data_IF_520748231258
#
_entry.id   IF_520748231258
#
_cell.length_a   1.000
_cell.length_b   1.000
_cell.length_c   1.000
_cell.angle_alpha   90.00
_cell.angle_beta   90.00
_cell.angle_gamma   90.00
#
_symmetry.space_group_name_H-M   'P 1'
#
loop_
_entity.id
_entity.type
_entity.pdbx_description
1 polymer ?
#
# COMPACT_ATOMS: atom_id res chain seq x y z
N UNK A 1 8.11 1.28 -6.96
CA UNK A 1 9.25 2.45 -7.35
C UNK A 1 9.71 2.90 -6.64
N UNK A 2 11.54 3.62 -7.18
CA UNK A 2 12.08 4.25 -6.26
C UNK A 2 12.20 5.44 -6.90
N UNK A 3 11.83 6.39 -5.63
CA UNK A 3 11.61 7.75 -6.20
C UNK A 3 12.20 8.72 -4.82
N UNK A 4 12.25 10.55 -4.98
CA UNK A 4 12.83 11.05 -3.73
C UNK A 4 11.32 11.77 -4.20
N UNK A 5 10.94 12.23 -2.51
CA UNK A 5 9.68 12.85 -2.57
C UNK A 5 9.87 13.71 -1.15
N UNK A 6 10.03 15.39 -1.72
CA UNK A 6 10.20 16.22 -0.95
C UNK A 6 11.69 16.27 -0.62
N UNK A 7 12.67 15.53 -0.67
CA UNK A 7 14.34 15.33 -0.32
C UNK A 7 14.21 13.52 0.75
N UNK A 8 13.53 13.37 0.96
CA UNK A 8 13.04 12.53 1.24
C UNK A 8 12.93 10.85 0.40
N UNK A 9 13.96 9.74 0.66
CA UNK A 9 13.35 8.43 0.17
C UNK A 9 12.52 7.78 0.37
N UNK A 10 12.04 7.41 -1.02
CA UNK A 10 10.61 6.87 -1.22
C UNK A 10 10.87 5.70 -1.95
N UNK A 11 9.80 4.85 -1.66
CA UNK A 11 9.25 3.43 -2.22
C UNK A 11 7.81 3.38 -2.29
N UNK A 12 7.20 2.94 -3.67
CA UNK A 12 5.65 3.27 -3.79
C UNK A 12 4.95 1.70 -4.44
N UNK A 13 4.38 1.06 -4.06
CA UNK A 13 3.76 0.15 -4.61
C UNK A 13 2.22 -0.13 -4.41
N UNK A 14 1.71 -0.62 -5.27
CA UNK A 14 0.28 -1.04 -5.05
C UNK A 14 -0.01 -2.04 -4.12
N UNK A 15 -0.97 -2.19 -3.37
CA UNK A 15 -1.74 -3.15 -2.53
C UNK A 15 -2.90 -3.47 -2.80
N UNK A 16 -3.02 -5.26 -3.13
CA UNK A 16 -4.23 -5.56 -3.65
C UNK A 16 -4.98 -6.43 -2.39
N UNK A 17 -6.14 -5.63 -1.69
CA UNK A 17 -6.52 -6.16 -0.51
C UNK A 17 -7.87 -6.78 -1.20
N UNK A 18 -7.47 -8.50 -0.88
CA UNK A 18 -8.49 -9.14 -1.18
C UNK A 18 -9.02 -9.70 -0.25
N UNK A 19 -10.38 -9.34 0.33
CA UNK A 19 -11.22 -9.34 1.44
C UNK A 19 -11.03 -8.13 2.52
N UNK A 20 -11.69 -7.05 2.17
CA UNK A 20 -12.06 -5.92 3.63
C UNK A 20 -13.27 -6.41 3.76
N UNK A 21 -13.71 -6.75 5.28
CA UNK A 21 -14.75 -6.53 6.10
C UNK A 21 -15.85 -7.89 6.25
N UNK A 22 -14.91 -9.39 6.12
CA UNK A 22 -15.92 -11.01 6.59
C UNK A 22 -14.98 -11.03 8.24
N UNK A 23 -16.35 -11.27 8.59
CA UNK A 23 -16.42 -12.36 9.39
C UNK A 23 -16.14 -13.30 9.70
N UNK A 24 -15.46 -13.95 10.44
CA UNK A 24 -14.38 -14.98 10.82
C UNK A 24 -15.06 -16.37 10.84
N UNK A 25 -16.31 -16.25 9.50
CA UNK A 25 -16.56 -17.78 10.06
C UNK A 25 -16.43 -18.75 9.11
N UNK A 26 -15.94 -20.15 9.43
CA UNK A 26 -15.20 -20.95 9.25
C UNK A 26 -16.14 -22.15 7.77
N UNK A 27 -17.35 -21.66 7.88
CA UNK A 27 -18.22 -22.38 7.01
C UNK A 27 -18.46 -21.95 5.52
N UNK A 28 -17.89 -20.23 5.17
CA UNK A 28 -18.51 -19.89 4.07
C UNK A 28 -17.11 -20.20 2.76
N UNK A 29 -17.38 -21.25 2.32
CA UNK A 29 -16.86 -21.40 0.97
C UNK A 29 -16.78 -19.97 -0.02
N UNK A 30 -15.60 -19.58 -0.09
CA UNK A 30 -15.77 -17.89 -0.76
C UNK A 30 -14.97 -17.88 -1.97
N UNK A 31 -16.03 -17.09 -3.03
CA UNK A 31 -15.93 -16.58 -4.33
C UNK A 31 -14.82 -15.57 -3.82
N UNK A 32 -13.88 -15.03 -4.32
CA UNK A 32 -13.17 -13.81 -4.11
C UNK A 32 -14.14 -12.53 -4.56
N UNK A 33 -15.29 -12.02 -3.94
CA UNK A 33 -15.90 -10.89 -4.59
C UNK A 33 -15.65 -9.29 -4.31
N UNK A 34 -14.51 -9.29 -4.26
CA UNK A 34 -14.27 -7.79 -4.59
C UNK A 34 -12.36 -7.89 -3.99
N UNK A 35 -11.85 -7.01 -5.01
CA UNK A 35 -10.17 -6.54 -4.87
C UNK A 35 -10.41 -5.26 -4.79
N UNK A 36 -9.93 -4.69 -3.73
CA UNK A 36 -9.80 -3.28 -3.85
C UNK A 36 -7.78 -3.25 -3.68
N UNK A 37 -7.85 -1.61 -4.69
CA UNK A 37 -6.71 -1.88 -4.78
C UNK A 37 -6.34 -0.18 -4.01
N UNK A 38 -5.01 -0.30 -3.38
CA UNK A 38 -4.53 1.09 -2.48
C UNK A 38 -3.30 0.80 -2.81
N UNK A 39 -2.92 2.12 -2.93
CA UNK A 39 -1.14 3.11 -3.52
C UNK A 39 -0.53 3.16 -1.97
N UNK A 40 0.53 2.15 -1.89
CA UNK A 40 1.26 1.96 -0.77
C UNK A 40 2.60 3.22 -0.72
N UNK A 41 2.74 3.97 0.34
CA UNK A 41 4.25 4.98 -0.12
C UNK A 41 4.83 4.53 1.21
N UNK A 42 6.12 4.23 1.18
CA UNK A 42 7.03 4.25 2.38
C UNK A 42 8.14 5.24 2.36
N UNK A 43 8.51 5.95 2.91
CA UNK A 43 9.23 7.17 2.77
C UNK A 43 10.24 7.10 4.54
N UNK A 44 11.61 7.73 3.56
CA UNK A 44 12.15 7.17 5.08
C UNK A 44 13.41 6.56 4.19
N UNK A 45 15.09 6.97 4.74
CA UNK A 45 16.18 5.47 4.14
C UNK A 45 15.62 4.29 4.19
N UNK A 46 15.42 4.34 5.77
CA UNK A 46 15.12 3.03 6.73
C UNK A 46 13.99 2.14 6.07
N UNK A 47 13.08 2.54 5.52
CA UNK A 47 12.00 1.98 5.27
C UNK A 47 12.56 1.66 3.61
N UNK A 48 12.89 2.48 3.07
CA UNK A 48 12.94 2.51 1.72
C UNK A 48 13.71 1.31 1.04
N UNK A 49 14.79 1.35 2.27
CA UNK A 49 16.02 0.54 1.57
C UNK A 49 15.63 -1.14 2.56
N UNK A 50 14.58 -1.41 3.40
CA UNK A 50 13.96 -2.44 3.51
C UNK A 50 13.21 -2.90 2.27
N UNK A 51 12.41 -2.29 2.00
CA UNK A 51 11.58 -2.37 1.20
C UNK A 51 11.96 -3.12 -0.30
N UNK A 52 12.93 -2.36 -1.12
CA UNK A 52 13.90 -2.84 -2.07
C UNK A 52 14.56 -4.02 -1.96
N UNK A 53 15.22 -4.07 -0.46
CA UNK A 53 15.68 -5.50 -0.53
C UNK A 53 14.64 -6.68 -0.22
N UNK A 54 13.44 -6.22 0.56
CA UNK A 54 13.04 -7.71 1.22
C UNK A 54 11.49 -7.86 0.48
N UNK A 55 11.03 -6.45 -0.10
CA UNK A 55 9.67 -7.04 -0.91
C UNK A 55 9.88 -6.78 -1.98
N UNK A 56 9.11 -7.97 -2.98
CA UNK A 56 8.59 -8.13 -4.38
C UNK A 56 7.28 -8.40 -4.18
N UNK A 57 7.17 -8.57 -5.72
CA UNK A 57 6.04 -8.45 -6.59
C UNK A 57 5.36 -9.56 -6.28
N UNK A 58 4.11 -9.81 -5.92
CA UNK A 58 3.48 -10.93 -5.24
C UNK A 58 3.79 -11.42 -3.74
N UNK A 59 4.20 -10.66 -3.69
CA UNK A 59 4.58 -10.80 -1.86
C UNK A 59 3.45 -10.87 -1.04
N UNK A 60 3.16 -11.58 0.03
CA UNK A 60 1.95 -11.20 0.87
C UNK A 60 2.90 -10.64 2.01
N UNK A 61 2.29 -9.04 2.18
CA UNK A 61 2.55 -8.18 3.71
C UNK A 61 1.70 -8.00 4.03
N UNK A 62 2.48 -7.62 5.59
CA UNK A 62 1.69 -7.30 6.75
C UNK A 62 1.83 -5.89 6.31
N UNK A 63 1.01 -4.66 6.42
CA UNK A 63 1.24 -3.09 6.51
C UNK A 63 0.24 -2.83 7.48
N UNK A 64 1.18 -2.06 8.63
CA UNK A 64 0.19 -0.60 9.31
C UNK A 64 0.62 0.16 9.03
N UNK A 65 -0.23 1.07 8.53
CA UNK A 65 -0.01 2.13 7.68
C UNK A 65 -1.18 3.62 8.31
N UNK A 66 -1.24 4.77 7.90
CA UNK A 66 -1.84 5.63 7.77
C UNK A 66 -2.93 6.02 6.65
N UNK A 67 -4.45 6.37 6.51
CA UNK A 67 -4.99 6.47 5.79
C UNK A 67 -4.72 8.14 5.20
N UNK A 68 -4.51 8.43 4.07
CA UNK A 68 -4.44 9.58 3.70
C UNK A 68 -5.14 9.97 2.32
N UNK A 69 -5.86 11.06 2.58
CA UNK A 69 -6.99 11.68 1.26
C UNK A 69 -6.04 12.44 0.90
N UNK A 70 -5.44 12.42 -0.49
CA UNK A 70 -4.82 13.64 -0.68
C UNK A 70 -5.65 13.94 -2.53
N UNK A 71 -5.76 15.81 -2.24
CA UNK A 71 -6.27 15.77 -3.90
C UNK A 71 -5.09 16.10 -4.77
N UNK A 72 -6.03 15.26 -6.12
CA UNK A 72 -5.08 14.84 -7.45
C UNK A 72 -5.68 15.86 -8.34
N UNK A 73 -5.06 16.54 -8.84
CA UNK A 73 -5.66 17.21 -10.40
C UNK A 73 -5.94 16.39 -11.26
N UNK A 74 -6.99 16.30 -12.11
CA UNK A 74 -7.34 15.33 -13.17
C UNK A 74 -7.15 16.14 -13.96
N UNK A 75 -5.74 16.50 -15.04
CA UNK A 75 -6.22 17.51 -16.07
C UNK A 75 -7.31 17.39 -17.12
N UNK A 76 -7.49 16.27 -17.78
CA UNK A 76 -9.25 15.62 -18.51
C UNK A 76 -10.30 16.20 -17.69
N UNK A 77 -10.12 16.38 -16.22
CA UNK A 77 -11.59 16.81 -15.82
C UNK A 77 -11.67 18.29 -15.47
N UNK A 78 -10.48 18.39 -15.70
CA UNK A 78 -10.15 19.76 -15.17
C UNK A 78 -10.25 20.10 -13.55
N UNK A 79 -10.38 19.71 -12.69
CA UNK A 79 -10.76 19.12 -11.54
C UNK A 79 -10.08 18.23 -10.36
N UNK A 80 -10.33 18.33 -9.11
CA UNK A 80 -9.48 17.77 -8.17
C UNK A 80 -10.50 16.62 -7.85
N UNK A 81 -9.46 15.77 -7.61
CA UNK A 81 -10.04 14.21 -6.88
C UNK A 81 -9.41 13.87 -5.81
N UNK A 82 -9.99 13.23 -4.80
CA UNK A 82 -9.55 12.75 -3.49
C UNK A 82 -9.03 11.20 -4.18
N UNK A 83 -7.68 11.29 -4.15
CA UNK A 83 -6.93 9.83 -4.16
C UNK A 83 -6.51 9.32 -2.92
N UNK A 84 -6.73 8.37 -2.24
CA UNK A 84 -6.69 7.91 -0.82
C UNK A 84 -5.28 6.87 -1.37
N UNK A 85 -4.05 7.37 -0.25
CA UNK A 85 -3.25 6.75 -0.27
C UNK A 85 -3.19 5.95 1.01
N UNK A 86 -2.00 5.05 1.55
CA UNK A 86 -1.70 4.09 2.41
C UNK A 86 0.00 5.04 2.85
N UNK A 87 0.26 5.40 3.81
CA UNK A 87 1.41 6.36 4.15
C UNK A 87 2.24 5.00 5.52
N UNK A 88 3.50 4.80 5.16
CA UNK A 88 4.64 4.14 6.36
C UNK A 88 5.93 5.34 6.25
N UNK A 89 6.16 5.79 7.17
CA UNK A 89 7.17 6.33 7.57
C UNK A 89 8.27 5.75 8.75
N UNK A 90 10.12 6.21 8.41
CA UNK A 90 10.49 5.87 9.47
C UNK A 90 10.17 5.93 10.59
N UNK A 91 9.54 6.87 11.18
CA UNK A 91 8.96 7.08 12.38
C UNK A 91 7.51 7.02 12.32
N UNK A 92 6.95 6.18 11.25
CA UNK A 92 5.56 5.69 11.73
C UNK A 92 4.82 4.23 10.63
N UNK A 93 4.43 3.64 11.62
CA UNK A 93 3.51 2.36 10.69
C UNK A 93 4.52 1.61 10.34
N UNK A 94 4.34 0.16 9.73
CA UNK A 94 5.77 -0.74 9.18
C UNK A 94 5.36 -1.58 8.45
N UNK A 95 6.00 -1.92 7.75
CA UNK A 95 5.41 -3.46 6.48
C UNK A 95 6.76 -4.42 6.94
N UNK A 96 6.11 -5.80 6.75
CA UNK A 96 6.65 -6.68 7.20
C UNK A 96 6.08 -7.73 6.17
N UNK A 97 7.44 -8.55 5.06
CA UNK A 97 7.23 -9.93 4.16
C UNK A 97 6.47 -10.55 5.42
N UNK A 98 5.63 -11.57 4.86
CA UNK A 98 4.59 -12.63 5.72
C UNK A 98 5.15 -13.77 4.80
N UNK A 99 4.88 -13.67 3.59
CA UNK A 99 5.59 -15.25 2.39
C UNK A 99 5.28 -14.52 1.29
N UNK A 100 6.41 -15.34 0.07
CA UNK A 100 5.71 -14.89 -1.18
C UNK A 100 4.76 -15.67 -1.81
N UNK A 101 3.99 -15.43 -2.74
CA UNK A 101 3.05 -16.18 -3.13
C UNK A 101 3.53 -16.77 -4.39
N UNK A 102 4.54 -16.68 -5.10
CA UNK A 102 5.56 -17.68 -6.21
C UNK A 102 6.77 -17.70 -5.47
#
# INVERSE_FOLDING_TARGET
MRGIFQGEASWVCKLLVSQCGRVADKNVTDHIQSQETYSLQCRGAFLTSFCLKNVKEGDLVHVASKLIQRPKYVPIHESYFNETELLVTDSFGSISKVRSLF
#
